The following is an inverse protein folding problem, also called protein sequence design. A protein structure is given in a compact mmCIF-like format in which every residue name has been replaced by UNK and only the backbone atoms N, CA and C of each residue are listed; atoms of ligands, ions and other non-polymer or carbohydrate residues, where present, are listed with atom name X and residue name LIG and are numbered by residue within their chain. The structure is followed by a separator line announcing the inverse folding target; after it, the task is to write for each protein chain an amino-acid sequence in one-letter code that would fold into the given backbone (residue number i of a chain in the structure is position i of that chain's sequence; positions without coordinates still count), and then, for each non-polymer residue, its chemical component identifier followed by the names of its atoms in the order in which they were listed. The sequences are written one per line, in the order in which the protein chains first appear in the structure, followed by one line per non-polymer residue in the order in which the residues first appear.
data_IF_241081068472
#
_entry.id   IF_241081068472
#
_cell.length_a   1.000
_cell.length_b   1.000
_cell.length_c   1.000
_cell.angle_alpha   90.00
_cell.angle_beta   90.00
_cell.angle_gamma   90.00
#
_symmetry.space_group_name_H-M   'P 1'
#
loop_
_entity.id
_entity.type
_entity.pdbx_description
1 polymer ?
#
# COMPACT_ATOMS: atom_id res chain seq x y z
N UNK A 1 7.86 -6.71 -26.68
CA UNK A 1 7.86 -6.66 -25.02
C UNK A 1 8.92 -7.80 -24.81
N UNK A 2 9.73 -7.07 -24.07
CA UNK A 2 11.17 -7.99 -23.29
C UNK A 2 10.22 -8.87 -22.62
N UNK A 3 10.78 -10.28 -22.41
CA UNK A 3 10.37 -11.40 -21.44
C UNK A 3 10.75 -10.38 -20.00
N UNK A 4 11.36 -9.92 -19.48
CA UNK A 4 11.13 -9.35 -18.15
C UNK A 4 10.34 -8.25 -17.66
N UNK A 5 9.87 -7.68 -18.85
CA UNK A 5 8.72 -6.99 -18.71
C UNK A 5 7.22 -7.64 -18.62
N UNK A 6 6.89 -8.82 -19.15
CA UNK A 6 5.90 -9.86 -18.63
C UNK A 6 5.73 -9.94 -17.34
N UNK A 7 7.60 -10.45 -17.08
CA UNK A 7 7.30 -11.36 -15.41
C UNK A 7 6.93 -10.25 -14.53
N UNK A 8 7.43 -9.32 -14.88
CA UNK A 8 7.07 -7.85 -14.13
C UNK A 8 5.49 -7.49 -13.66
N UNK A 9 5.36 -7.86 -14.80
CA UNK A 9 3.00 -7.28 -14.98
C UNK A 9 2.68 -8.91 -14.46
N UNK A 10 2.98 -9.77 -14.58
CA UNK A 10 2.53 -11.08 -14.18
C UNK A 10 2.35 -11.04 -12.01
N UNK A 11 3.74 -10.37 -12.43
CA UNK A 11 3.53 -10.87 -10.53
C UNK A 11 2.66 -9.55 -9.91
N UNK A 12 2.93 -8.59 -10.77
CA UNK A 12 1.76 -7.32 -10.00
C UNK A 12 0.55 -7.60 -10.45
N UNK A 13 0.16 -8.38 -11.53
CA UNK A 13 -1.30 -8.97 -11.64
C UNK A 13 -1.49 -10.05 -10.92
N UNK A 14 -0.77 -10.89 -10.51
CA UNK A 14 -0.80 -11.88 -9.23
C UNK A 14 -1.39 -11.27 -7.98
N UNK A 15 -0.32 -10.12 -7.81
CA UNK A 15 -0.37 -9.21 -6.44
C UNK A 15 -2.03 -8.87 -5.98
N UNK A 16 -2.17 -7.94 -7.71
CA UNK A 16 -3.33 -7.49 -7.39
C UNK A 16 -5.10 -8.48 -7.41
N UNK A 17 -4.92 -9.37 -8.08
CA UNK A 17 -5.75 -10.62 -7.90
C UNK A 17 -5.90 -11.28 -6.76
N UNK A 18 -4.72 -11.61 -5.33
CA UNK A 18 -4.95 -12.10 -4.33
C UNK A 18 -5.57 -10.91 -3.56
N UNK A 19 -5.44 -9.64 -3.69
CA UNK A 19 -5.81 -8.37 -2.67
C UNK A 19 -7.34 -8.41 -2.92
N UNK A 20 -7.92 -8.44 -4.65
CA UNK A 20 -8.84 -8.41 -5.07
C UNK A 20 -9.62 -9.81 -4.08
N UNK A 21 -9.32 -10.81 -4.45
CA UNK A 21 -9.85 -12.06 -3.46
C UNK A 21 -10.26 -11.79 -2.19
N UNK A 22 -8.86 -11.48 -1.40
CA UNK A 22 -8.60 -11.57 -0.10
C UNK A 22 -9.99 -10.35 0.79
N UNK A 23 -10.39 -9.04 0.03
CA UNK A 23 -11.28 -8.07 -0.18
C UNK A 23 -12.71 -8.71 0.39
N UNK A 24 -13.48 -9.42 -0.30
CA UNK A 24 -14.78 -10.02 0.06
C UNK A 24 -14.44 -10.96 1.01
N UNK A 25 -13.39 -11.68 1.52
CA UNK A 25 -13.45 -12.86 2.25
C UNK A 25 -13.13 -12.12 3.83
N UNK A 26 -12.62 -11.07 4.21
CA UNK A 26 -12.18 -10.91 4.91
C UNK A 26 -13.13 -8.86 5.34
N UNK A 27 -14.24 -8.79 4.11
CA UNK A 27 -14.44 -7.66 4.83
C UNK A 27 -15.77 -7.46 5.87
N UNK A 28 -15.09 -7.27 7.00
CA UNK A 28 -16.12 -7.13 7.88
C UNK A 28 -16.96 -6.03 7.74
N UNK A 29 -18.33 -5.91 8.19
CA UNK A 29 -18.92 -4.90 7.84
C UNK A 29 -18.85 -3.70 8.26
N UNK A 30 -18.29 -2.48 8.00
CA UNK A 30 -17.70 -1.50 7.96
C UNK A 30 -15.94 -1.25 7.87
N UNK A 31 -15.05 -2.77 8.18
CA UNK A 31 -13.82 -2.15 8.06
C UNK A 31 -12.85 -3.55 6.95
N UNK A 32 -12.18 -2.61 6.43
CA UNK A 32 -11.84 -3.91 5.25
C UNK A 32 -10.00 -3.50 5.74
N UNK A 33 -9.63 -4.30 6.50
CA UNK A 33 -8.05 -4.57 6.97
C UNK A 33 -7.32 -4.69 5.95
N UNK A 34 -7.75 -5.91 5.09
CA UNK A 34 -6.67 -6.66 3.97
C UNK A 34 -5.70 -5.56 3.26
N UNK A 35 -7.00 -4.63 2.82
CA UNK A 35 -6.19 -3.92 1.79
C UNK A 35 -5.29 -3.25 2.37
N UNK A 36 -4.80 -2.78 3.70
CA UNK A 36 -3.97 -1.93 4.38
C UNK A 36 -2.46 -3.16 4.58
N UNK A 37 -2.88 -4.15 4.76
CA UNK A 37 -2.44 -5.24 4.94
C UNK A 37 -1.04 -5.64 3.35
N UNK A 38 -1.94 -6.02 2.33
CA UNK A 38 -1.45 -5.75 0.95
C UNK A 38 -0.74 -4.78 0.75
N UNK A 39 -0.68 -3.39 0.77
CA UNK A 39 -0.42 -2.23 1.12
C UNK A 39 1.12 -2.22 1.79
N UNK A 40 1.10 -2.73 3.10
CA UNK A 40 2.55 -2.58 3.40
C UNK A 40 3.29 -4.02 3.32
N UNK A 41 2.24 -4.91 3.12
CA UNK A 41 3.21 -5.67 2.54
C UNK A 41 4.14 -5.72 0.62
N UNK A 42 2.97 -4.90 0.18
CA UNK A 42 3.74 -4.42 -1.52
C UNK A 42 4.41 -3.76 -1.23
N UNK A 43 4.59 -2.29 -0.28
CA UNK A 43 5.55 -2.03 0.09
C UNK A 43 6.50 -2.25 0.49
N UNK A 44 6.78 -2.59 1.02
CA UNK A 44 8.24 -3.56 1.99
C UNK A 44 8.87 -4.68 1.19
N UNK A 45 8.07 -5.22 0.42
CA UNK A 45 8.71 -5.96 -1.18
C UNK A 45 9.43 -5.27 -2.51
N UNK A 46 7.81 -4.46 -2.80
CA UNK A 46 8.34 -4.00 -4.03
C UNK A 46 8.44 -2.40 -4.44
N UNK A 47 8.19 -1.81 -3.07
CA UNK A 47 8.78 -0.35 -3.09
C UNK A 47 7.17 0.67 -3.40
N UNK A 48 7.53 2.05 -3.30
CA UNK A 48 6.78 3.09 -3.11
C UNK A 48 5.96 3.02 -4.51
N UNK A 49 6.59 3.17 -5.72
CA UNK A 49 6.69 3.11 -6.96
C UNK A 49 5.46 1.89 -7.54
N UNK A 50 5.95 0.93 -7.35
CA UNK A 50 5.11 -0.20 -7.63
C UNK A 50 3.77 -0.83 -6.63
N UNK A 51 4.11 -0.57 -5.09
CA UNK A 51 3.03 -0.79 -4.42
C UNK A 51 1.78 0.30 -4.80
N UNK A 52 1.87 1.53 -5.24
CA UNK A 52 0.94 2.79 -5.27
C UNK A 52 0.34 1.98 -6.56
N UNK A 53 1.22 1.68 -7.77
CA UNK A 53 0.33 1.18 -9.02
C UNK A 53 -0.60 0.02 -9.00
N UNK A 54 -0.13 -0.83 -8.05
CA UNK A 54 -0.62 -2.17 -7.17
C UNK A 54 -2.07 -1.94 -6.62
N UNK A 55 -1.62 -1.09 -5.91
CA UNK A 55 -2.95 -0.28 -5.06
C UNK A 55 -3.93 0.40 -6.11
N UNK A 56 -3.61 1.35 -7.14
CA UNK A 56 -4.14 2.03 -8.09
C UNK A 56 -5.27 1.11 -8.50
N UNK A 57 -4.20 0.02 -8.74
CA UNK A 57 -5.35 -1.66 -10.01
C UNK A 57 -6.32 -1.69 -9.33
N UNK A 58 -5.68 -2.61 -7.82
CA UNK A 58 -6.70 -2.90 -7.28
C UNK A 58 -7.83 -1.98 -6.68
N UNK A 59 -7.91 -0.88 -6.58
CA UNK A 59 -8.76 -0.09 -6.25
C UNK A 59 -9.82 0.23 -7.18
N UNK A 60 -9.16 0.29 -8.50
CA UNK A 60 -10.24 0.10 -9.23
C UNK A 60 -11.04 -1.03 -9.42
N UNK A 61 -10.43 -1.73 -9.87
CA UNK A 61 -10.85 -3.19 -9.73
C UNK A 61 -11.89 -3.36 -8.72
N UNK A 62 -11.56 -2.86 -7.63
CA UNK A 62 -12.71 -2.76 -6.25
C UNK A 62 -14.10 -1.67 -6.89
N UNK A 63 -13.67 -0.67 -7.46
CA UNK A 63 -14.43 0.45 -7.49
C UNK A 63 -15.53 -0.67 -8.86
N UNK A 64 -15.08 -1.35 -9.99
CA UNK A 64 -15.53 -1.52 -10.50
C UNK A 64 -16.74 -3.48 -10.11
N UNK A 65 -16.04 -3.80 -9.41
CA UNK A 65 -16.99 -5.30 -9.29
C UNK A 65 -17.61 -5.12 -7.96
N UNK A 66 -17.18 -4.47 -6.56
CA UNK A 66 -17.50 -3.91 -5.52
C UNK A 66 -18.59 -3.02 -5.20
N UNK A 67 -18.20 -1.88 -6.16
CA UNK A 67 -19.22 -0.55 -5.97
C UNK A 67 -18.86 -0.09 -5.07
N UNK A 68 -17.51 -0.03 -4.39
CA UNK A 68 -16.96 0.81 -3.15
C UNK A 68 -16.62 2.15 -3.38
N UNK A 69 -16.98 2.98 -2.99
CA UNK A 69 -16.74 4.54 -2.87
C UNK A 69 -15.15 4.83 -3.37
N UNK A 70 -14.92 5.60 -4.37
CA UNK A 70 -13.60 6.62 -4.84
C UNK A 70 -12.22 6.92 -3.80
N UNK A 71 -13.17 6.80 -2.36
CA UNK A 71 -12.86 7.54 -1.20
C UNK A 71 -11.98 6.43 -1.12
N UNK A 72 -11.74 5.57 -1.35
CA UNK A 72 -11.10 3.99 -1.11
C UNK A 72 -9.84 3.88 -1.97
N UNK A 73 -10.17 4.62 -3.38
CA UNK A 73 -8.80 4.67 -4.01
C UNK A 73 -8.17 5.97 -3.71
N UNK A 74 -7.89 7.19 -3.73
CA UNK A 74 -7.31 7.96 -2.48
C UNK A 74 -6.47 7.66 -1.36
N UNK A 75 -7.32 7.12 -0.78
CA UNK A 75 -6.93 6.22 0.42
C UNK A 75 -5.88 5.38 0.13
N UNK A 76 -6.19 3.94 -0.73
CA UNK A 76 -5.79 3.56 -1.08
C UNK A 76 -4.11 3.88 -1.84
N UNK A 77 -4.21 4.66 -2.78
CA UNK A 77 -2.75 5.24 -3.15
C UNK A 77 -1.71 6.24 -2.06
N UNK A 78 -2.79 7.29 -1.23
CA UNK A 78 -1.91 7.80 -0.70
C UNK A 78 -0.91 6.66 1.17
N UNK A 79 -1.91 5.82 1.29
CA UNK A 79 -1.34 5.13 1.98
C UNK A 79 -0.10 4.08 1.60
N UNK A 80 -0.36 3.03 -0.06
CA UNK A 80 0.63 2.26 -0.14
C UNK A 80 1.43 3.39 -0.95
N UNK A 81 1.60 4.55 -0.64
CA UNK A 81 3.01 5.50 -0.96
C UNK A 81 3.71 6.11 0.11
N UNK A 82 2.82 6.31 0.98
CA UNK A 82 3.57 6.88 2.34
C UNK A 82 4.08 5.61 3.15
N UNK A 83 3.45 4.26 3.33
CA UNK A 83 4.01 3.26 3.32
C UNK A 83 5.45 2.28 2.79
N UNK A 84 5.63 2.97 1.75
CA UNK A 84 6.54 2.77 0.80
C UNK A 84 7.43 3.24 1.31
N UNK A 85 7.11 5.08 1.22
CA UNK A 85 8.43 5.81 1.49
C UNK A 85 8.89 5.97 3.13
N UNK A 86 7.66 5.26 4.27
CA UNK A 86 8.22 5.01 5.63
C UNK A 86 9.11 4.19 5.72
N UNK A 87 8.63 2.84 4.92
CA UNK A 87 9.41 1.73 4.86
C UNK A 87 10.93 2.09 4.17
N UNK A 88 11.21 2.67 3.30
CA UNK A 88 12.15 3.44 2.94
C UNK A 88 13.18 4.04 3.95
N UNK A 89 12.59 5.34 4.67
CA UNK A 89 13.64 6.18 5.48
C UNK A 89 13.64 5.07 6.64
N UNK A 90 12.91 4.58 7.40
CA UNK A 90 13.16 3.94 8.48
C UNK A 90 13.89 3.13 8.25
N UNK A 91 14.03 1.70 6.79
CA UNK A 91 14.38 0.42 7.19
C UNK A 91 13.99 -0.49 8.31
N UNK A 92 13.51 -0.14 9.02
CA UNK A 92 12.20 -0.92 9.70
C UNK A 92 11.10 -0.91 9.93
N UNK A 93 10.07 -2.24 9.68
CA UNK A 93 9.30 -2.56 9.38
C UNK A 93 7.89 -1.34 10.25
N UNK A 94 8.08 -1.11 11.49
CA UNK A 94 6.80 -0.01 11.79
C UNK A 94 7.21 1.48 11.11
N UNK A 95 8.06 1.41 10.54
CA UNK A 95 7.68 3.29 9.48
C UNK A 95 6.83 2.59 8.25
N UNK A 96 6.50 1.26 7.88
CA UNK A 96 5.93 0.94 6.80
C UNK A 96 4.73 0.78 7.28
N UNK A 97 3.81 1.14 8.41
CA UNK A 97 2.91 0.85 9.08
C UNK A 97 2.54 2.25 9.58
N UNK A 98 3.24 2.70 10.52
CA UNK A 98 3.14 4.34 10.36
C UNK A 98 2.39 5.17 9.47
N UNK A 99 3.49 4.76 8.57
CA UNK A 99 3.37 5.13 6.75
C UNK A 99 1.81 5.01 6.31
N UNK A 100 1.45 4.06 6.62
CA UNK A 100 -0.24 3.42 6.42
C UNK A 100 -0.94 4.08 7.03
N UNK A 101 -0.73 4.34 8.50
CA UNK A 101 -1.94 4.43 9.10
C UNK A 101 -2.05 6.54 8.54
N UNK A 102 -1.17 7.13 8.84
CA UNK A 102 -0.96 8.13 8.08
C UNK A 102 -1.30 8.31 7.21
N UNK A 103 -0.90 7.70 6.00
CA UNK A 103 -1.35 7.98 4.59
C UNK A 103 -3.09 7.86 3.95
N UNK A 104 -3.24 6.45 4.64
CA UNK A 104 -5.14 5.99 4.57
C UNK A 104 -6.12 6.64 5.43
N UNK A 105 -5.31 7.10 6.53
CA UNK A 105 -5.77 7.30 8.11
C UNK A 105 -5.84 9.00 8.02
N UNK A 106 -5.10 9.59 8.01
CA UNK A 106 -4.78 11.13 7.92
C UNK A 106 -5.12 11.58 6.92
N UNK A 107 -4.25 11.35 6.06
CA UNK A 107 -4.21 12.46 4.36
C UNK A 107 -5.57 11.51 3.31
N UNK A 108 -5.61 10.65 3.57
CA UNK A 108 -6.84 10.14 2.85
C UNK A 108 -8.08 10.20 2.98
N UNK A 109 -8.81 10.36 4.08
CA UNK A 109 -9.77 10.96 4.97
C UNK A 109 -9.66 12.19 4.61
N UNK A 110 -8.87 13.18 4.88
CA UNK A 110 -8.49 14.50 4.76
C UNK A 110 -9.06 15.07 3.04
N UNK A 111 -8.28 13.52 2.13
CA UNK A 111 -8.39 14.07 0.16
C UNK A 111 -10.02 13.52 -0.06
N UNK A 112 -10.58 12.35 1.35
CA UNK A 112 -12.15 11.97 0.38
C UNK A 112 -13.13 12.94 0.84
N UNK A 113 -12.70 14.36 1.11
CA UNK A 113 -13.52 15.30 1.88
C UNK A 113 -13.71 15.81 0.17
N UNK A 114 -13.10 16.65 -0.57
CA UNK A 114 -13.55 17.41 -1.85
C UNK A 114 -13.85 16.25 -3.15
N UNK A 115 -13.43 15.09 -3.09
CA UNK A 115 -13.64 13.87 -3.65
C UNK A 115 -15.22 13.55 -3.91
N UNK A 116 -15.43 13.29 -2.70
CA UNK A 116 -17.08 13.12 -2.26
C UNK A 116 -18.42 13.93 -2.74
N UNK A 117 -17.45 15.26 -2.16
CA UNK A 117 -18.49 16.52 -2.80
C UNK A 117 -18.60 16.37 -4.28
N UNK A 118 -17.50 16.19 -4.90
CA UNK A 118 -17.36 16.19 -6.05
C UNK A 118 -18.27 15.24 -6.98
N UNK A 119 -18.48 14.26 -6.23
CA UNK A 119 -18.81 13.24 -7.25
C UNK A 119 -20.04 12.81 -7.01
N UNK A 120 -21.11 13.40 -5.75
CA UNK A 120 -21.97 12.93 -4.98
C UNK A 120 -23.32 14.36 -4.82
N UNK A 121 -22.44 15.58 -4.95
CA UNK A 121 -23.38 16.93 -5.44
C UNK A 121 -24.02 17.50 -4.18
N UNK A 122 -23.68 16.12 -2.82
CA UNK A 122 -24.57 16.96 -1.80
C UNK A 122 -23.47 16.57 -0.64
N UNK A 123 -24.24 17.99 0.05
CA UNK A 123 -22.38 18.66 1.33
C UNK A 123 -23.23 17.88 2.17
N UNK A 124 -23.34 16.37 2.01
CA UNK A 124 -23.81 15.99 4.21
C UNK A 124 -22.67 15.84 4.36
N UNK A 125 -22.44 16.75 5.43
CA UNK A 125 -21.47 16.91 6.48
C UNK A 125 -21.24 15.33 7.49
N UNK A 126 -22.25 14.78 7.48
CA UNK A 126 -22.08 13.34 8.48
C UNK A 126 -21.19 12.28 7.76
N UNK A 127 -21.01 12.11 6.47
CA UNK A 127 -20.30 11.10 5.95
C UNK A 127 -18.85 10.86 6.33
N UNK A 128 -18.10 12.60 6.87
CA UNK A 128 -16.72 12.03 6.75
C UNK A 128 -16.70 11.73 8.72
N UNK A 129 -17.91 11.89 9.62
CA UNK A 129 -17.67 11.49 10.68
C UNK A 129 -18.16 10.39 10.97
N UNK A 130 -18.45 8.86 9.86
CA UNK A 130 -18.93 8.00 9.73
C UNK A 130 -17.75 7.30 9.52
N UNK A 131 -17.36 7.73 7.96
CA UNK A 131 -16.20 7.36 7.25
C UNK A 131 -14.48 7.17 8.00
N UNK A 132 -14.19 8.25 8.44
CA UNK A 132 -12.99 8.64 9.13
C UNK A 132 -12.52 7.67 10.06
N UNK A 133 -13.35 7.33 11.33
CA UNK A 133 -13.28 6.40 12.15
C UNK A 133 -13.12 4.74 11.27
N UNK A 134 -14.10 4.42 10.67
CA UNK A 134 -13.78 3.73 10.25
C UNK A 134 -12.76 2.83 9.07
N UNK A 135 -12.15 4.36 8.40
CA UNK A 135 -10.47 4.13 7.58
C UNK A 135 -9.64 4.34 9.00
N UNK A 136 -9.45 4.48 9.75
CA UNK A 136 -8.97 4.93 10.99
C UNK A 136 -8.65 3.66 11.52
N UNK A 137 -9.79 2.96 11.61
CA UNK A 137 -9.62 1.87 12.62
C UNK A 137 -9.40 0.29 11.51
N UNK A 138 -9.55 0.46 10.41
CA UNK A 138 -8.97 -0.48 9.35
C UNK A 138 -7.71 -0.26 8.68
N UNK A 139 -7.65 1.12 9.05
CA UNK A 139 -5.73 0.95 8.84
C UNK A 139 -5.06 0.77 9.83
N UNK A 140 -5.53 0.99 11.28
CA UNK A 140 -4.84 0.31 12.39
C UNK A 140 -4.84 -0.79 12.75
N UNK A 141 -6.10 -1.76 12.37
CA UNK A 141 -5.98 -2.86 12.18
C UNK A 141 -5.06 -3.43 10.80
N UNK A 142 -5.43 -3.49 9.99
CA UNK A 142 -4.54 -3.81 8.49
C UNK A 142 -3.14 -3.67 8.72
N UNK A 143 -2.70 -2.50 9.52
CA UNK A 143 -1.19 -2.11 9.79
C UNK A 143 -0.46 -2.95 10.93
N UNK A 144 -1.45 -3.15 12.01
CA UNK A 144 -0.96 -4.03 13.25
C UNK A 144 -0.76 -5.51 12.07
N UNK A 145 -1.84 -5.94 11.60
CA UNK A 145 -1.62 -7.14 10.79
C UNK A 145 -0.06 -7.01 10.03
N UNK A 146 -0.46 -6.06 9.31
CA UNK A 146 0.59 -5.84 8.11
C UNK A 146 2.15 -5.80 9.09
N UNK A 147 2.50 -5.42 9.88
CA UNK A 147 3.57 -5.41 10.20
C UNK A 147 3.52 -6.95 11.38
N UNK A 148 2.94 -7.52 12.17
CA UNK A 148 3.16 -8.78 12.63
C UNK A 148 3.45 -9.86 10.82
N UNK A 149 2.89 -9.80 10.02
CA UNK A 149 3.20 -10.63 8.71
C UNK A 149 4.34 -10.24 8.15
N UNK A 150 5.24 -8.96 8.46
CA UNK A 150 6.45 -8.26 8.14
C UNK A 150 7.38 -9.23 9.11
N UNK A 151 6.72 -9.13 10.50
CA UNK A 151 7.95 -9.51 11.70
C UNK A 151 8.08 -10.82 11.19
N UNK A 152 7.33 -11.86 11.18
CA UNK A 152 7.24 -12.95 11.02
C UNK A 152 8.40 -13.69 9.36
N UNK A 153 7.81 -12.69 8.10
CA UNK A 153 8.71 -12.70 7.24
C UNK A 153 10.13 -12.16 7.75
N UNK A 154 10.33 -11.47 8.37
CA UNK A 154 12.07 -11.08 8.46
C UNK A 154 12.81 -12.01 9.37
N UNK A 155 12.04 -12.90 10.66
CA UNK A 155 12.07 -13.27 11.20
C UNK A 155 12.63 -14.85 10.11
N UNK A 156 12.03 -15.45 9.30
CA UNK A 156 12.32 -16.12 8.53
C UNK A 156 13.50 -15.89 7.45
N UNK A 157 13.64 -14.38 7.44
CA UNK A 157 14.83 -14.13 6.45
C UNK A 157 14.18 -14.33 5.24
N UNK A 158 13.26 -14.35 5.06
CA UNK A 158 12.89 -14.19 3.23
C UNK A 158 12.43 -13.09 2.34
N UNK A 159 12.44 -12.07 3.70
CA UNK A 159 12.16 -10.55 3.48
C UNK A 159 13.44 -10.58 2.51
N UNK A 160 14.64 -10.90 2.92
CA UNK A 160 15.53 -10.16 1.87
C UNK A 160 16.22 -10.41 0.64
N UNK A 161 15.54 -12.20 0.36
CA UNK A 161 15.57 -12.85 -0.72
C UNK A 161 14.15 -12.25 -1.49
N UNK A 162 13.16 -12.27 -0.79
CA UNK A 162 12.10 -11.54 -2.00
C UNK A 162 12.64 -10.02 -2.70
N UNK A 163 13.17 -9.14 -1.75
CA UNK A 163 13.65 -7.94 -1.34
C UNK A 163 14.84 -8.22 -3.23
N UNK A 164 15.67 -9.10 -2.93
CA UNK A 164 16.62 -9.63 -3.92
C UNK A 164 16.00 -10.04 -5.33
N UNK A 165 15.31 -10.50 -5.04
CA UNK A 165 14.54 -10.90 -6.20
C UNK A 165 13.53 -9.53 -7.00
N UNK A 166 12.87 -8.80 -6.46
CA UNK A 166 12.10 -8.13 -7.12
C UNK A 166 12.86 -6.84 -7.47
N UNK A 167 13.81 -6.30 -6.72
CA UNK A 167 14.89 -5.51 -7.33
C UNK A 167 15.93 -6.36 -8.51
N UNK A 168 15.87 -7.13 -9.18
CA UNK A 168 16.12 -7.89 -10.24
C UNK A 168 15.41 -7.76 -10.91
N UNK A 169 14.03 -7.95 -10.96
CA UNK A 169 12.79 -7.50 -11.80
C UNK A 169 12.37 -6.47 -12.06
N UNK A 170 12.95 -5.59 -10.69
CA UNK A 170 12.15 -4.02 -10.97
C UNK A 170 13.55 -2.58 -10.47
N UNK A 171 13.99 -2.81 -12.00
CA UNK A 171 15.50 -1.81 -11.96
C UNK A 171 15.27 -0.18 -12.01
N UNK A 172 14.54 -0.17 -12.57
CA UNK A 172 13.83 1.65 -12.66
C UNK A 172 13.59 2.02 -11.14
N UNK A 173 13.22 1.00 -9.97
CA UNK A 173 13.39 1.94 -8.71
C UNK A 173 14.98 2.27 -8.65
N UNK A 174 15.53 1.93 -9.28
CA UNK A 174 17.00 2.18 -8.70
C UNK A 174 17.28 3.87 -8.62
N UNK A 175 16.28 4.90 -9.84
CA UNK A 175 17.03 6.26 -9.90
C UNK A 175 16.14 7.08 -9.40
N UNK A 176 15.18 6.82 -8.58
CA UNK A 176 14.57 7.64 -7.83
C UNK A 176 15.35 7.68 -6.41
N UNK A 177 16.35 6.34 -6.41
CA UNK A 177 16.57 5.54 -5.11
C UNK A 177 18.03 6.72 -5.12
N UNK A 178 18.85 6.71 -5.87
CA UNK A 178 20.22 7.64 -5.69
C UNK A 178 20.58 9.15 -5.35
N UNK A 179 18.94 9.88 -5.08
CA UNK A 179 19.15 11.04 -4.88
C UNK A 179 19.16 11.43 -3.24
N UNK A 180 18.96 10.67 -2.67
CA UNK A 180 18.19 10.40 -1.03
C UNK A 180 19.12 9.34 -0.07
N UNK A 181 19.88 8.85 -0.18
CA UNK A 181 20.67 7.95 0.31
C UNK A 181 22.53 8.56 0.99
N UNK A 182 22.68 9.65 1.93
CA UNK A 182 24.19 9.40 1.90
C UNK A 182 24.98 8.08 2.21
N UNK A 183 25.81 7.98 1.37
CA UNK A 183 26.65 6.57 1.30
C UNK A 183 26.85 6.10 2.69
N UNK A 184 26.58 4.71 3.34
CA UNK A 184 27.15 3.85 4.16
C UNK A 184 27.82 3.25 3.22
N UNK A 185 29.02 3.55 2.70
CA UNK A 185 29.71 2.63 2.41
C UNK A 185 29.94 1.62 3.46
N UNK A 186 30.24 0.11 3.32
CA UNK A 186 31.73 -0.55 4.18
C UNK A 186 32.75 -0.50 3.69
N UNK A 187 33.49 -0.14 4.58
CA UNK A 187 34.65 -0.27 4.37
C UNK A 187 35.42 -1.39 3.76
N UNK A 188 36.06 -1.68 2.55
CA UNK A 188 36.56 -2.98 1.46
C UNK A 188 37.93 -2.64 2.32
N UNK A 189 38.30 -3.65 2.77
CA UNK A 189 39.74 -3.96 2.74
C UNK A 189 39.86 -5.57 2.20
#
# INVERSE_FOLDING_TARGET
MTQSSVKKLAILAMMIALDVVLSPLFRVEGMAPMSSVVNVVAAAMMGPLYATIMAFGCALIRMALLGIPPLALTGAIFGALLAGLGYRFGKHNWWAAAGEILGTGLIGSMLSYPVMVWFTGSAQSLYWFVYTPRFFGGSISGSLIGLFVLYELDHIGITKRIQKFSRRLFPCQKQSLTFFTPRSKPPCH
#
